data_IF_830260289834
#
_entry.id   IF_830260289834
#
_cell.length_a   1.000
_cell.length_b   1.000
_cell.length_c   1.000
_cell.angle_alpha   90.00
_cell.angle_beta   90.00
_cell.angle_gamma   90.00
#
_symmetry.space_group_name_H-M   'P 1'
#
loop_
_entity.id
_entity.type
_entity.pdbx_description
1 polymer ?
#
# COMPACT_ATOMS: atom_id res chain seq x y z
N UNK A 1 -8.72 0.06 14.12
CA UNK A 1 -8.94 0.85 12.90
C UNK A 1 -8.62 2.19 13.05
N UNK A 2 -8.96 2.72 14.23
CA UNK A 2 -8.99 4.50 14.14
C UNK A 2 -7.69 5.25 13.58
N UNK A 3 -6.22 4.31 13.76
CA UNK A 3 -4.96 4.70 12.91
C UNK A 3 -5.04 4.05 11.75
N UNK A 4 -5.39 2.93 11.36
CA UNK A 4 -5.01 2.37 10.32
C UNK A 4 -5.56 2.69 9.24
N UNK A 5 -5.51 2.55 7.81
CA UNK A 5 -5.60 2.48 6.52
C UNK A 5 -5.39 1.70 5.99
N UNK A 6 -6.21 1.10 5.01
CA UNK A 6 -6.25 -0.61 4.74
C UNK A 6 -6.21 0.02 3.25
N UNK A 7 -5.24 -0.66 2.62
CA UNK A 7 -5.11 -0.74 1.11
C UNK A 7 -5.43 -2.33 0.83
N UNK A 8 -6.28 -2.41 -0.14
CA UNK A 8 -6.47 -3.64 -0.38
C UNK A 8 -6.83 -4.15 -1.89
N UNK A 9 -5.44 -4.91 -2.46
CA UNK A 9 -5.94 -5.79 -3.89
C UNK A 9 -5.35 -7.08 -3.54
N UNK A 10 -6.61 -7.70 -3.83
CA UNK A 10 -6.67 -9.45 -3.38
C UNK A 10 -6.36 -9.88 -4.65
N UNK A 11 -6.37 -11.04 -4.45
CA UNK A 11 -5.57 -12.14 -5.40
C UNK A 11 -6.97 -12.00 -6.76
N UNK A 12 -8.27 -11.74 -6.30
CA UNK A 12 -9.04 -11.44 -7.54
C UNK A 12 -8.78 -10.41 -7.83
N UNK A 13 -8.29 -9.43 -7.68
CA UNK A 13 -8.32 -8.48 -8.49
C UNK A 13 -7.36 -8.15 -9.62
N UNK A 14 -7.45 -7.58 -10.31
CA UNK A 14 -6.48 -7.47 -11.28
C UNK A 14 -5.03 -6.81 -11.40
N UNK A 15 -4.31 -7.68 -12.04
CA UNK A 15 -2.55 -7.33 -11.72
C UNK A 15 -1.97 -5.93 -11.50
N UNK A 16 -2.91 -5.24 -12.65
CA UNK A 16 -2.16 -3.78 -12.41
C UNK A 16 -2.88 -3.29 -10.82
N UNK A 17 -3.86 -3.46 -10.43
CA UNK A 17 -4.10 -3.07 -8.97
C UNK A 17 -3.52 -3.98 -8.12
N UNK A 18 -2.86 -4.85 -8.26
CA UNK A 18 -1.98 -5.57 -7.33
C UNK A 18 -0.54 -4.58 -7.56
N UNK A 19 -0.17 -4.44 -8.22
CA UNK A 19 1.15 -4.06 -8.88
C UNK A 19 1.10 -2.24 -8.05
N UNK A 20 0.15 -1.49 -8.51
CA UNK A 20 -0.30 -0.29 -7.97
C UNK A 20 -0.53 -0.24 -6.27
N UNK A 21 -0.94 -1.15 -5.90
CA UNK A 21 -1.19 -1.34 -4.11
C UNK A 21 -0.05 -0.51 -3.31
N UNK A 22 0.78 -1.29 -3.27
CA UNK A 22 2.12 -0.58 -2.45
C UNK A 22 2.65 1.03 -2.98
N UNK A 23 2.30 1.45 -4.06
CA UNK A 23 2.54 2.47 -4.29
C UNK A 23 1.69 3.73 -3.56
N UNK A 24 0.22 3.12 -3.95
CA UNK A 24 -1.00 3.74 -3.72
C UNK A 24 -0.86 3.83 -1.82
N UNK A 25 -0.39 2.86 -1.24
CA UNK A 25 0.12 2.96 0.33
C UNK A 25 1.05 3.70 0.62
N UNK A 26 1.97 3.88 0.34
CA UNK A 26 3.03 4.37 -0.08
C UNK A 26 2.88 6.55 0.28
N UNK A 27 1.98 6.97 -1.05
CA UNK A 27 1.82 7.86 -1.24
C UNK A 27 0.81 8.43 0.38
N UNK A 28 -0.12 7.40 0.61
CA UNK A 28 -1.07 7.75 2.13
C UNK A 28 -0.18 8.01 3.07
N UNK A 29 1.09 6.99 2.94
CA UNK A 29 1.77 7.10 4.08
C UNK A 29 3.14 8.52 4.24
N UNK A 30 3.42 9.10 3.16
CA UNK A 30 3.73 10.29 2.55
C UNK A 30 3.16 11.42 3.50
N UNK A 31 1.59 11.47 3.20
CA UNK A 31 1.05 12.60 3.68
C UNK A 31 1.30 12.73 5.06
N UNK A 32 1.43 11.55 5.99
CA UNK A 32 1.87 11.43 7.32
C UNK A 32 2.87 12.27 7.65
N UNK A 33 3.71 11.35 7.15
CA UNK A 33 5.55 11.98 7.16
C UNK A 33 5.50 13.64 6.92
N UNK A 34 4.72 14.44 5.32
CA UNK A 34 4.95 15.25 4.97
C UNK A 34 4.55 16.63 5.96
N UNK A 35 3.66 15.92 6.68
CA UNK A 35 2.57 16.87 8.11
C UNK A 35 3.58 16.87 9.40
N UNK A 36 4.90 16.42 9.21
CA UNK A 36 5.35 16.03 10.27
C UNK A 36 5.05 15.26 11.48
N UNK A 37 4.26 14.23 10.95
CA UNK A 37 4.19 12.83 11.75
C UNK A 37 4.35 11.56 11.35
N UNK A 38 4.61 10.46 11.95
CA UNK A 38 5.52 9.63 12.20
C UNK A 38 4.30 8.77 11.26
N UNK A 39 4.75 7.71 10.40
CA UNK A 39 3.74 6.82 9.65
C UNK A 39 4.34 5.76 9.71
N UNK A 40 3.76 4.09 9.58
CA UNK A 40 4.31 3.30 9.37
C UNK A 40 3.71 2.41 8.22
N UNK A 41 4.45 1.29 7.48
CA UNK A 41 3.31 1.23 6.52
C UNK A 41 4.06 -0.65 6.18
N UNK A 42 3.29 -1.42 5.63
CA UNK A 42 3.48 -2.86 5.68
C UNK A 42 3.60 -3.27 4.61
N UNK A 43 3.60 -3.76 3.52
CA UNK A 43 3.42 -4.58 2.25
C UNK A 43 3.33 -5.94 2.64
N UNK A 44 2.17 -6.44 2.67
CA UNK A 44 1.75 -8.19 2.42
C UNK A 44 1.48 -8.56 0.81
N UNK A 45 2.08 -8.62 -0.37
CA UNK A 45 3.58 -9.18 -0.11
C UNK A 45 4.28 -8.51 -1.62
N UNK A 46 5.28 -8.41 -1.54
CA UNK A 46 6.37 -7.52 -1.98
C UNK A 46 6.94 -8.63 -3.30
N UNK A 47 6.66 -9.68 -2.79
CA UNK A 47 6.98 -10.96 -4.05
C UNK A 47 5.54 -11.16 -5.16
N UNK A 48 4.11 -10.60 -4.18
CA UNK A 48 2.80 -10.76 -5.45
C UNK A 48 3.18 -9.58 -6.30
N UNK A 49 3.50 -8.81 -5.32
CA UNK A 49 3.47 -7.52 -6.22
C UNK A 49 4.34 -7.51 -7.75
N UNK A 50 5.40 -8.20 -6.94
CA UNK A 50 6.81 -8.69 -8.22
C UNK A 50 5.74 -9.11 -9.58
N UNK A 51 5.01 -10.51 -9.17
CA UNK A 51 4.63 -11.08 -9.76
C UNK A 51 3.53 -10.37 -10.87
N UNK A 52 3.71 -9.23 -10.58
CA UNK A 52 2.27 -8.54 -10.56
C UNK A 52 2.36 -7.70 -12.09
N UNK A 53 4.20 -7.35 -11.57
CA UNK A 53 4.62 -6.83 -12.89
C UNK A 53 5.30 -6.92 -14.14
#
# INVERSE_FOLDING_TARGET
MKYSVIVAATASDAAPLQYLAPYSGCAMGEHFRDTGRHALIIYDDLSKQAVAY
#
